data_IF_948470042622
#
_entry.id   IF_948470042622
#
_cell.length_a   1.000
_cell.length_b   1.000
_cell.length_c   1.000
_cell.angle_alpha   90.00
_cell.angle_beta   90.00
_cell.angle_gamma   90.00
#
_symmetry.space_group_name_H-M   'P 1'
#
loop_
_entity.id
_entity.type
_entity.pdbx_description
1 polymer ?
#
# COMPACT_ATOMS: atom_id res chain seq x y z
N UNK A 1 5.81 8.32 13.86
CA UNK A 1 5.31 8.71 12.53
C UNK A 1 3.43 9.08 12.95
N UNK A 2 2.93 10.23 11.70
CA UNK A 2 1.91 10.26 11.83
C UNK A 2 1.14 9.31 11.14
N UNK A 3 0.44 9.20 11.72
CA UNK A 3 -0.97 8.02 11.21
C UNK A 3 -1.82 8.66 9.79
N UNK A 4 -1.04 7.78 8.72
CA UNK A 4 -1.98 8.56 7.61
C UNK A 4 -3.42 7.69 7.27
N UNK A 5 -4.31 8.78 6.98
CA UNK A 5 -5.33 8.32 6.78
C UNK A 5 -5.48 7.85 4.98
N UNK A 6 -5.74 6.43 4.65
CA UNK A 6 -5.88 6.11 3.53
C UNK A 6 -7.06 6.45 2.90
N UNK A 7 -7.65 7.46 2.32
CA UNK A 7 -8.57 8.20 1.80
C UNK A 7 -8.49 8.04 0.63
N UNK A 8 -9.51 8.37 -0.37
CA UNK A 8 -9.55 8.09 -1.82
C UNK A 8 -8.51 9.40 -2.45
N UNK A 9 -8.72 10.78 -1.99
CA UNK A 9 -7.70 11.49 -2.15
C UNK A 9 -6.32 11.86 -1.86
N UNK A 10 -6.30 11.24 -0.47
CA UNK A 10 -4.94 11.04 0.06
C UNK A 10 -3.99 10.17 -1.25
N UNK A 11 -4.83 9.07 -1.38
CA UNK A 11 -4.64 8.23 -1.95
C UNK A 11 -4.01 8.74 -3.77
N UNK A 12 -4.66 9.31 -4.35
CA UNK A 12 -4.42 10.02 -5.45
C UNK A 12 -3.05 11.02 -5.57
N UNK A 13 -3.54 11.81 -4.35
CA UNK A 13 -2.30 12.61 -3.75
C UNK A 13 -0.92 12.28 -4.34
N UNK A 14 -0.88 11.07 -3.15
CA UNK A 14 0.56 10.50 -3.03
C UNK A 14 1.05 9.65 -3.94
N UNK A 15 0.38 9.40 -5.02
CA UNK A 15 0.68 8.46 -6.13
C UNK A 15 0.95 9.35 -7.27
N UNK A 16 0.57 10.87 -7.52
CA UNK A 16 0.75 11.90 -8.18
C UNK A 16 2.07 12.52 -7.70
N UNK A 17 2.20 12.58 -6.75
CA UNK A 17 3.30 12.97 -6.24
C UNK A 17 4.91 12.35 -6.50
N UNK A 18 5.80 12.77 -7.19
CA UNK A 18 7.29 12.32 -7.36
C UNK A 18 8.01 12.33 -6.32
N UNK A 19 7.89 12.84 -5.13
CA UNK A 19 8.82 13.13 -4.04
C UNK A 19 8.30 12.32 -3.15
N UNK A 20 7.13 11.35 -3.73
CA UNK A 20 6.90 10.36 -2.58
C UNK A 20 7.52 9.08 -2.90
N UNK A 21 7.92 8.71 -1.60
CA UNK A 21 8.83 7.48 -1.59
C UNK A 21 7.74 6.28 -2.41
N UNK A 22 8.55 5.22 -3.38
CA UNK A 22 8.24 3.96 -4.24
C UNK A 22 6.78 3.29 -3.58
N UNK A 23 7.95 2.82 -1.82
CA UNK A 23 6.86 2.14 -1.28
C UNK A 23 5.44 2.25 -1.19
N UNK A 24 5.61 4.20 -0.66
CA UNK A 24 4.31 4.46 -0.07
C UNK A 24 3.45 4.82 -1.47
N UNK A 25 4.03 5.09 -2.66
CA UNK A 25 2.85 5.38 -3.88
C UNK A 25 2.70 3.97 -4.25
N UNK A 26 3.18 3.01 -4.14
CA UNK A 26 2.47 1.73 -3.96
C UNK A 26 1.46 1.33 -3.33
N UNK A 27 1.75 1.56 -2.25
CA UNK A 27 0.45 1.34 -1.26
C UNK A 27 -0.71 2.38 -1.78
N UNK A 28 -0.45 3.28 -1.75
CA UNK A 28 -1.78 4.48 -2.70
C UNK A 28 -2.39 3.86 -3.82
N UNK A 29 -1.59 3.60 -4.60
CA UNK A 29 -2.05 2.77 -5.70
C UNK A 29 -2.89 1.63 -5.42
N UNK A 30 -2.56 0.97 -4.17
CA UNK A 30 -3.17 -0.21 -3.92
C UNK A 30 -4.75 0.28 -3.27
N UNK A 31 -4.44 1.20 -2.33
CA UNK A 31 -5.69 2.30 -2.06
C UNK A 31 -6.73 2.64 -3.04
N UNK A 32 -6.15 2.86 -3.98
CA UNK A 32 -7.03 3.64 -5.06
C UNK A 32 -7.49 2.42 -5.81
N UNK A 33 -6.95 1.02 -6.23
CA UNK A 33 -7.68 0.07 -6.36
C UNK A 33 -8.67 -0.91 -5.65
N UNK A 34 -8.60 -0.16 -4.29
CA UNK A 34 -9.60 -1.06 -3.15
C UNK A 34 -10.96 0.35 -3.24
N UNK A 35 -10.58 1.37 -3.84
CA UNK A 35 -11.74 2.21 -3.84
C UNK A 35 -12.71 1.80 -5.07
N UNK A 36 -12.34 2.11 -5.85
CA UNK A 36 -12.58 1.71 -7.33
C UNK A 36 -13.29 0.16 -7.32
N UNK A 37 -12.54 -1.09 -6.61
CA UNK A 37 -13.36 -2.08 -6.41
C UNK A 37 -14.67 -1.91 -5.47
N UNK A 38 -14.79 -0.94 -4.68
CA UNK A 38 -16.42 -0.34 -3.87
C UNK A 38 -16.97 -0.18 -4.55
N UNK A 39 -16.38 0.92 -5.57
CA UNK A 39 -17.67 2.01 -6.30
C UNK A 39 -18.38 1.24 -7.28
N UNK A 40 -17.93 -0.07 -7.76
CA UNK A 40 -18.23 -0.71 -8.39
C UNK A 40 -19.15 -2.50 -7.49
N UNK A 41 -19.12 -2.39 -6.34
CA UNK A 41 -19.51 -3.33 -5.76
C UNK A 41 -20.84 -4.44 -6.43
N UNK A 42 -21.27 -3.33 -7.02
CA UNK A 42 -23.05 -3.49 -7.84
C UNK A 42 -22.72 -4.33 -9.06
N UNK A 43 -21.28 -3.96 -9.91
CA UNK A 43 -20.98 -5.20 -10.67
C UNK A 43 -20.08 -6.15 -10.88
N UNK A 44 -19.78 -6.88 -8.93
CA UNK A 44 -18.88 -7.70 -9.53
C UNK A 44 -19.66 -8.55 -8.69
N UNK A 45 -19.70 -10.11 -8.99
CA UNK A 45 -20.11 -10.93 -8.48
C UNK A 45 -19.10 -10.85 -6.49
N UNK A 46 -19.66 -11.70 -5.60
CA UNK A 46 -18.84 -11.95 -4.46
C UNK A 46 -17.36 -12.57 -4.49
N UNK A 47 -17.43 -13.38 -5.18
CA UNK A 47 -16.13 -14.14 -5.18
C UNK A 47 -15.19 -13.17 -6.49
N UNK A 48 -15.50 -13.12 -7.13
CA UNK A 48 -14.54 -11.57 -8.15
C UNK A 48 -13.82 -10.64 -7.07
N UNK A 49 -15.07 -9.87 -6.58
CA UNK A 49 -14.84 -8.69 -5.57
C UNK A 49 -13.13 -9.73 -3.73
N UNK A 50 -14.07 -10.92 -3.73
CA UNK A 50 -13.11 -11.69 -3.07
C UNK A 50 -11.67 -11.75 -3.75
N UNK A 51 -11.38 -12.17 -4.79
CA UNK A 51 -10.38 -12.50 -5.52
C UNK A 51 -9.88 -11.33 -5.18
N UNK A 52 -10.35 -9.69 -5.59
CA UNK A 52 -9.35 -8.73 -6.28
C UNK A 52 -9.50 -8.01 -4.99
N UNK A 53 -10.04 -8.06 -3.41
CA UNK A 53 -9.25 -7.87 -2.34
C UNK A 53 -8.58 -8.84 -1.58
N UNK A 54 -8.29 -10.05 -1.94
CA UNK A 54 -7.11 -10.85 -1.61
C UNK A 54 -6.03 -10.42 -2.37
N UNK A 55 -5.84 -10.03 -3.13
CA UNK A 55 -4.61 -9.87 -4.31
C UNK A 55 -4.18 -8.19 -3.80
N UNK A 56 -5.02 -7.23 -3.76
CA UNK A 56 -4.43 -6.21 -2.71
C UNK A 56 -3.55 -6.47 -1.58
N UNK A 57 -4.51 -7.06 -0.96
CA UNK A 57 -4.07 -7.58 0.35
C UNK A 57 -2.62 -8.36 0.42
N UNK A 58 -2.16 -9.24 -0.61
CA UNK A 58 -0.64 -9.59 -0.81
C UNK A 58 -0.19 -8.40 -1.07
N UNK A 59 -0.34 -7.77 -2.18
CA UNK A 59 0.46 -6.87 -2.65
C UNK A 59 0.60 -5.63 -1.25
N UNK A 60 -0.16 -5.49 -0.71
CA UNK A 60 0.38 -4.56 0.93
C UNK A 60 1.21 -5.42 1.95
N UNK A 61 1.09 -6.44 2.00
CA UNK A 61 2.02 -7.38 2.93
C UNK A 61 3.58 -7.43 2.50
N UNK A 62 3.82 -7.67 1.27
CA UNK A 62 4.86 -7.78 0.69
C UNK A 62 5.32 -6.89 0.10
N UNK A 63 4.75 -5.33 0.07
CA UNK A 63 5.99 -3.76 0.69
C UNK A 63 5.85 -3.89 1.80
N UNK A 64 4.64 -3.98 3.16
CA UNK A 64 5.35 -3.90 4.10
C UNK A 64 6.39 -4.69 4.88
N UNK A 65 6.54 -5.89 4.24
CA UNK A 65 7.56 -7.01 4.81
C UNK A 65 8.65 -6.64 4.10
N UNK A 66 9.16 -5.78 2.63
CA UNK A 66 10.52 -5.95 2.33
C UNK A 66 10.67 -3.91 3.17
N UNK A 67 9.94 -3.15 3.05
CA UNK A 67 9.83 -2.30 4.06
C UNK A 67 10.45 -2.78 5.15
N UNK A 68 9.93 -3.40 6.35
CA UNK A 68 10.09 -3.98 7.21
C UNK A 68 11.85 -4.59 7.41
N UNK A 69 11.70 -5.16 6.30
CA UNK A 69 13.33 -5.92 6.75
C UNK A 69 14.22 -4.55 5.82
N UNK A 70 13.99 -4.36 5.14
CA UNK A 70 14.91 -2.80 4.83
C UNK A 70 15.43 -1.86 6.20
N UNK A 71 14.47 -1.66 7.30
CA UNK A 71 14.98 -0.85 8.07
C UNK A 71 15.67 -1.62 9.57
N UNK A 72 15.20 -3.23 8.96
CA UNK A 72 16.16 -3.86 10.39
C UNK A 72 17.43 -4.23 9.96
N UNK A 73 18.02 -4.08 8.59
CA UNK A 73 19.17 -4.68 8.26
C UNK A 73 19.87 -3.11 8.54
N UNK A 74 19.64 -1.97 8.24
CA UNK A 74 20.14 -0.57 8.69
C UNK A 74 20.74 -0.32 10.38
N UNK A 75 19.88 -1.39 11.43
CA UNK A 75 20.68 -0.86 12.49
C UNK A 75 22.12 -1.75 13.22
N UNK A 76 21.92 -3.06 12.43
CA UNK A 76 23.24 -3.55 12.48
C UNK A 76 24.79 -3.28 12.22
N UNK A 77 24.60 -2.32 11.25
CA UNK A 77 25.52 -1.54 10.60
C UNK A 77 26.95 -0.40 11.87
N UNK A 78 26.10 0.11 12.73
CA UNK A 78 26.80 1.06 13.31
C UNK A 78 26.83 0.19 15.38
N UNK A 79 27.01 -1.22 15.41
CA UNK A 79 27.55 -1.62 16.67
C UNK A 79 29.15 -2.05 16.63
N UNK A 80 29.65 -1.44 15.80
CA UNK A 80 31.42 -1.73 16.14
C UNK A 80 32.09 -0.34 15.76
N UNK A 81 32.47 0.12 16.08
CA UNK A 81 33.59 1.39 16.25
C UNK A 81 33.54 2.04 17.42
#
# INVERSE_FOLDING_TARGET
>A
MGQIHLTRPNCETLLQDAGTEPGMRAVAALGIAFFELNDHADKLDGTHRGICLKLIYMCQEVIHTAERDAYEDEEDDDADA
#
